data_IF_560936959804
#
_entry.id   IF_560936959804
#
_cell.length_a   1.000
_cell.length_b   1.000
_cell.length_c   1.000
_cell.angle_alpha   90.00
_cell.angle_beta   90.00
_cell.angle_gamma   90.00
#
_symmetry.space_group_name_H-M   'P 1'
#
loop_
_entity.id
_entity.type
_entity.pdbx_description
1 polymer ?
#
# COMPACT_ATOMS: atom_id res chain seq x y z
N UNK A 1 -3.92 51.86 10.03
CA UNK A 1 -3.70 51.22 10.91
C UNK A 1 -3.39 49.43 10.74
N UNK A 2 -3.28 49.11 9.22
CA UNK A 2 -3.68 47.56 8.90
C UNK A 2 -2.17 47.30 8.08
N UNK A 3 -1.76 48.24 7.43
CA UNK A 3 -0.52 48.21 6.54
C UNK A 3 0.67 47.73 7.42
N UNK A 4 1.13 48.51 8.57
CA UNK A 4 1.66 48.26 9.93
C UNK A 4 1.69 47.18 10.87
N UNK A 5 0.52 46.74 11.19
CA UNK A 5 0.82 45.34 11.30
C UNK A 5 1.16 44.28 10.29
N UNK A 6 0.70 44.94 8.80
CA UNK A 6 1.01 43.69 8.07
C UNK A 6 2.58 43.02 7.55
N UNK A 7 3.55 44.62 8.12
CA UNK A 7 4.82 44.91 7.56
C UNK A 7 5.36 44.06 9.44
N UNK A 8 4.93 44.10 10.46
CA UNK A 8 5.25 43.85 11.66
C UNK A 8 4.95 42.34 11.89
N UNK A 9 4.15 41.82 10.89
CA UNK A 9 4.05 40.52 10.80
C UNK A 9 4.54 39.65 9.96
N UNK A 10 5.26 40.26 8.93
CA UNK A 10 6.46 40.21 8.14
C UNK A 10 7.77 39.62 8.29
N UNK A 11 8.81 38.59 7.65
CA UNK A 11 10.02 38.78 8.40
C UNK A 11 10.47 40.00 7.38
N UNK A 12 11.57 40.82 8.06
CA UNK A 12 12.35 42.03 7.24
C UNK A 12 12.39 42.06 5.61
N UNK A 13 13.33 40.63 5.27
CA UNK A 13 13.49 40.37 4.23
C UNK A 13 12.36 40.09 3.48
N UNK A 14 11.27 40.25 3.86
CA UNK A 14 9.74 40.06 3.05
C UNK A 14 9.43 41.30 2.52
N UNK A 15 9.20 41.97 4.16
CA UNK A 15 8.85 43.40 4.20
C UNK A 15 9.36 44.60 3.46
N UNK A 16 10.95 44.75 3.25
CA UNK A 16 11.38 45.13 2.87
C UNK A 16 10.61 45.75 0.88
N UNK A 17 10.38 44.44 0.35
CA UNK A 17 9.87 44.20 -0.96
C UNK A 17 8.57 45.08 -1.22
N UNK A 18 7.98 45.39 0.06
CA UNK A 18 5.93 46.18 0.29
C UNK A 18 6.25 47.10 0.74
N UNK A 19 7.27 48.33 0.77
CA UNK A 19 7.39 49.13 1.65
C UNK A 19 6.87 50.32 0.72
N UNK A 20 7.26 50.21 -0.51
CA UNK A 20 6.37 51.31 -1.47
C UNK A 20 5.15 50.88 -1.66
N UNK A 21 4.34 50.27 -1.01
CA UNK A 21 2.58 50.14 -1.93
C UNK A 21 2.07 50.77 -0.72
N UNK A 22 0.83 51.43 -1.34
CA UNK A 22 0.31 52.74 -1.22
C UNK A 22 -1.21 51.92 -0.07
N UNK A 23 -1.33 50.90 -0.41
CA UNK A 23 -3.08 50.66 -0.03
C UNK A 23 -2.45 48.83 0.92
N UNK A 24 -2.66 48.71 1.83
CA UNK A 24 -3.14 47.48 2.57
C UNK A 24 -3.60 46.11 1.41
N UNK A 25 -4.58 47.01 1.07
CA UNK A 25 -4.89 45.84 -0.08
C UNK A 25 -3.86 45.35 -1.12
N UNK A 26 -3.27 46.24 -1.71
CA UNK A 26 -1.83 46.01 -2.89
C UNK A 26 -0.69 45.12 -1.96
N UNK A 27 -0.28 45.29 -0.76
CA UNK A 27 0.51 44.84 0.35
C UNK A 27 -0.05 43.01 0.45
N UNK A 28 -1.34 43.13 0.54
CA UNK A 28 -1.78 41.98 0.55
C UNK A 28 -1.68 40.74 -0.40
N UNK A 29 -2.58 41.53 -1.38
CA UNK A 29 -2.34 40.88 -2.85
C UNK A 29 -1.09 40.76 -3.05
N UNK A 30 -0.18 41.65 -3.93
CA UNK A 30 1.23 41.28 -4.05
C UNK A 30 1.69 40.41 -2.99
N UNK A 31 1.94 40.35 -1.59
CA UNK A 31 2.05 38.69 -0.48
C UNK A 31 1.43 37.53 -0.88
N UNK A 32 0.23 37.54 -1.20
CA UNK A 32 -0.59 36.42 -1.25
C UNK A 32 -0.37 35.72 -2.94
N UNK A 33 0.40 36.86 -3.95
CA UNK A 33 0.61 36.56 -5.11
C UNK A 33 1.51 35.43 -4.97
N UNK A 34 2.79 36.55 -4.60
CA UNK A 34 4.55 35.81 -4.73
C UNK A 34 4.36 34.61 -4.08
N UNK A 35 3.59 34.32 -2.27
CA UNK A 35 3.89 33.67 -1.78
C UNK A 35 2.86 32.56 -1.40
N UNK A 36 1.57 33.00 -2.41
CA UNK A 36 0.77 31.47 -2.30
C UNK A 36 0.69 30.66 -3.24
N UNK A 37 1.15 30.94 -4.28
CA UNK A 37 1.10 30.27 -5.49
C UNK A 37 2.42 29.30 -5.66
N UNK A 38 3.21 29.82 -4.84
CA UNK A 38 4.51 29.39 -5.11
C UNK A 38 4.84 27.92 -3.85
N UNK A 39 4.52 28.54 -3.00
CA UNK A 39 4.11 27.66 -1.68
C UNK A 39 3.14 26.20 -2.27
N UNK A 40 2.41 26.51 -3.27
CA UNK A 40 1.20 25.46 -3.68
C UNK A 40 1.75 24.33 -4.50
N UNK A 41 3.07 24.79 -5.39
CA UNK A 41 3.47 24.18 -6.41
C UNK A 41 4.66 23.48 -5.70
N UNK A 42 4.98 24.47 -5.00
CA UNK A 42 6.50 23.40 -4.16
C UNK A 42 6.06 22.07 -2.75
N UNK A 43 4.99 22.52 -2.25
CA UNK A 43 4.13 21.72 -1.56
C UNK A 43 3.65 20.77 -2.00
N UNK A 44 3.19 20.67 -3.16
CA UNK A 44 2.33 19.33 -4.76
C UNK A 44 3.61 18.38 -5.05
N UNK A 45 4.72 19.11 -5.12
CA UNK A 45 5.99 18.95 -5.61
C UNK A 45 6.59 17.42 -4.36
N UNK A 46 6.49 18.29 -3.12
CA UNK A 46 6.85 17.59 -2.19
C UNK A 46 6.13 16.40 -2.24
N UNK A 47 4.72 16.16 -1.71
CA UNK A 47 3.74 15.03 -1.33
C UNK A 47 3.51 14.16 -3.21
N UNK A 48 3.69 14.44 -3.84
CA UNK A 48 3.70 13.86 -5.24
C UNK A 48 5.25 13.31 -4.94
N UNK A 49 6.58 13.57 -4.47
CA UNK A 49 7.85 12.53 -4.70
C UNK A 49 7.72 12.10 -2.96
N UNK A 50 6.85 12.26 -1.94
CA UNK A 50 6.63 11.25 -1.04
C UNK A 50 5.60 10.04 -1.63
N UNK A 51 4.31 10.29 -1.48
CA UNK A 51 3.49 9.28 -2.96
C UNK A 51 4.93 8.54 -3.90
N UNK A 52 5.33 8.53 -4.60
CA UNK A 52 6.45 8.05 -5.16
C UNK A 52 7.50 7.42 -4.35
N UNK A 53 8.12 7.64 -3.52
CA UNK A 53 8.96 7.31 -2.89
C UNK A 53 8.17 6.43 -1.64
N UNK A 54 7.09 6.52 -1.15
CA UNK A 54 6.67 5.36 -0.09
C UNK A 54 6.51 4.15 -0.36
N UNK A 55 6.97 2.80 0.27
CA UNK A 55 6.64 1.83 0.17
C UNK A 55 6.07 1.17 1.70
N UNK A 56 5.79 -0.14 1.60
CA UNK A 56 4.95 -0.61 2.44
C UNK A 56 5.90 -0.88 3.71
N UNK A 57 6.79 -1.66 3.20
CA UNK A 57 8.23 -1.95 4.74
C UNK A 57 7.33 -2.54 5.77
N UNK A 58 7.85 -2.06 6.50
CA UNK A 58 7.14 -2.95 7.95
C UNK A 58 5.92 -2.75 8.38
N UNK A 59 5.22 -1.53 7.68
CA UNK A 59 4.14 -1.26 7.90
C UNK A 59 3.01 -2.16 7.42
N UNK A 60 1.56 -2.33 8.51
CA UNK A 60 0.40 -3.13 7.71
C UNK A 60 0.04 -2.92 6.63
N UNK A 61 -0.52 -3.26 6.34
CA UNK A 61 -1.48 -2.92 4.90
C UNK A 61 -2.43 -1.99 5.29
N UNK A 62 -2.56 -2.12 6.34
CA UNK A 62 -4.01 -0.64 6.72
C UNK A 62 -3.10 0.37 7.38
N UNK A 63 -2.03 0.46 7.33
CA UNK A 63 -0.84 1.53 7.95
C UNK A 63 -0.38 2.04 6.64
N UNK A 64 -0.08 1.16 5.89
CA UNK A 64 0.16 2.14 4.49
C UNK A 64 -1.05 2.60 3.79
N UNK A 65 -1.92 1.53 3.23
CA UNK A 65 -3.11 2.38 3.15
C UNK A 65 -3.79 3.92 3.40
N UNK A 66 -3.78 4.10 4.98
CA UNK A 66 -4.31 5.02 5.39
C UNK A 66 -3.16 6.13 5.33
N UNK A 67 -1.54 5.67 5.68
CA UNK A 67 -0.50 6.73 5.01
C UNK A 67 -0.82 7.08 3.21
N UNK A 68 -0.87 6.42 2.80
CA UNK A 68 -1.05 7.06 0.95
C UNK A 68 -2.59 7.56 0.93
N UNK A 69 -3.51 7.33 1.30
CA UNK A 69 -4.54 7.73 1.26
C UNK A 69 -4.26 9.73 2.50
N UNK A 70 -3.68 9.84 3.13
CA UNK A 70 -3.24 11.04 3.57
C UNK A 70 -2.79 11.60 2.83
N UNK A 71 -1.73 11.54 1.97
CA UNK A 71 -1.22 12.07 0.74
C UNK A 71 -1.98 12.67 -0.22
N UNK A 72 -2.99 11.23 -0.78
CA UNK A 72 -3.95 11.93 -1.31
C UNK A 72 -4.96 12.90 -1.30
N UNK A 73 -5.39 12.69 0.25
CA UNK A 73 -5.86 13.86 0.64
C UNK A 73 -5.68 15.35 0.39
N UNK A 74 -4.31 14.89 1.02
CA UNK A 74 -3.57 16.64 0.93
C UNK A 74 -3.11 16.92 -0.27
N UNK A 75 -3.11 16.14 -1.41
CA UNK A 75 -3.19 16.82 -2.92
C UNK A 75 -4.26 17.23 -3.22
N UNK A 76 -4.90 16.65 -3.00
CA UNK A 76 -6.77 17.00 -3.65
C UNK A 76 -6.88 18.12 -2.98
N UNK A 77 -6.66 18.70 -1.61
CA UNK A 77 -7.02 20.05 -0.62
C UNK A 77 -6.08 21.08 -1.79
N UNK A 78 -4.77 20.73 -2.42
CA UNK A 78 -4.18 21.46 -2.99
C UNK A 78 -4.99 21.95 -4.10
N UNK A 79 -5.14 20.91 -4.78
CA UNK A 79 -5.65 21.47 -6.49
C UNK A 79 -6.95 21.45 -6.05
N UNK A 80 -8.05 21.47 -5.26
CA UNK A 80 -9.00 22.46 -5.35
C UNK A 80 -8.93 23.86 -5.08
N UNK A 81 -7.86 24.00 -4.46
CA UNK A 81 -7.54 25.55 -4.74
C UNK A 81 -7.26 26.14 -6.00
N UNK A 82 -7.36 25.32 -7.01
CA UNK A 82 -7.17 25.61 -8.56
C UNK A 82 -8.42 25.46 -9.25
N UNK A 83 -8.82 24.96 -9.12
CA UNK A 83 -10.03 24.00 -10.37
C UNK A 83 -11.20 24.99 -10.28
N UNK A 84 -11.35 25.58 -10.94
CA UNK A 84 -12.91 26.40 -11.50
C UNK A 84 -12.82 26.26 -13.60
N UNK A 85 -13.14 24.86 -13.23
CA UNK A 85 -13.78 24.55 -14.73
C UNK A 85 -14.31 22.86 -14.97
N UNK A 86 -15.49 22.88 -15.08
CA UNK A 86 -16.92 22.05 -15.18
C UNK A 86 -16.53 20.98 -16.45
N UNK A 87 -15.41 21.13 -17.21
CA UNK A 87 -15.63 19.94 -18.23
C UNK A 87 -14.96 18.93 -18.08
N UNK A 88 -15.74 18.04 -17.86
CA UNK A 88 -14.85 16.52 -17.80
C UNK A 88 -14.71 15.82 -16.74
N UNK A 89 -15.28 15.85 -15.47
CA UNK A 89 -14.83 15.51 -13.93
C UNK A 89 -14.97 14.00 -13.81
N UNK A 90 -15.55 13.41 -14.52
CA UNK A 90 -15.91 11.77 -14.27
C UNK A 90 -14.76 11.25 -15.06
N UNK A 91 -14.21 11.26 -16.27
CA UNK A 91 -13.10 10.84 -16.74
C UNK A 91 -11.92 11.37 -16.27
N UNK A 92 -11.82 12.41 -15.34
CA UNK A 92 -10.34 12.74 -14.49
C UNK A 92 -10.77 12.12 -13.21
N UNK A 93 -11.96 11.61 -12.66
CA UNK A 93 -12.32 11.31 -11.30
C UNK A 93 -11.36 9.17 -11.76
N UNK A 94 -12.13 9.22 -12.75
CA UNK A 94 -11.64 7.52 -13.11
C UNK A 94 -9.88 7.62 -13.42
N UNK A 95 -9.23 8.82 -14.14
CA UNK A 95 -7.81 8.49 -14.12
C UNK A 95 -7.36 8.79 -12.66
N UNK A 96 -7.83 9.44 -12.25
CA UNK A 96 -6.73 9.93 -10.82
C UNK A 96 -7.04 8.64 -9.85
N UNK A 97 -8.12 8.12 -9.89
CA UNK A 97 -8.44 6.81 -9.17
C UNK A 97 -7.60 5.68 -9.28
N UNK A 98 -7.67 5.70 -11.12
CA UNK A 98 -6.86 4.24 -11.68
C UNK A 98 -4.95 4.71 -11.08
N UNK A 99 -4.42 6.05 -10.92
CA UNK A 99 -3.13 6.58 -10.71
C UNK A 99 -3.27 6.01 -9.30
N UNK A 100 -3.81 5.90 -7.89
CA UNK A 100 -3.79 6.16 -6.77
C UNK A 100 -3.59 4.63 -6.80
N UNK A 101 -4.44 3.33 -7.39
CA UNK A 101 -4.14 2.27 -7.46
C UNK A 101 -2.90 1.84 -7.58
N UNK A 102 -2.15 2.41 -8.96
CA UNK A 102 -1.23 1.80 -9.38
C UNK A 102 -0.17 2.47 -8.35
N UNK A 103 -0.07 3.48 -7.64
CA UNK A 103 0.84 4.32 -6.53
C UNK A 103 0.56 3.03 -5.20
N UNK A 104 -0.17 2.86 -5.08
CA UNK A 104 -0.54 1.63 -3.56
C UNK A 104 0.22 0.20 -4.35
N UNK A 105 -0.51 -0.23 -5.12
CA UNK A 105 -0.02 -1.85 -5.33
C UNK A 105 1.94 -1.47 -5.61
N UNK A 106 2.27 -0.14 -6.14
CA UNK A 106 3.99 -0.41 -6.83
C UNK A 106 4.28 -0.32 -5.54
N UNK A 107 3.79 0.07 -4.34
CA UNK A 107 4.41 0.30 -2.98
C UNK A 107 4.34 -1.02 -2.34
N UNK A 108 3.41 -1.86 -2.38
CA UNK A 108 3.53 -2.99 -1.73
C UNK A 108 4.72 -3.62 -1.45
N UNK A 109 5.04 -4.72 -0.33
CA UNK A 109 5.75 -5.97 0.04
C UNK A 109 5.83 -6.99 -1.40
N UNK A 110 6.92 -7.15 -1.46
CA UNK A 110 6.93 -8.48 -2.80
C UNK A 110 6.47 -9.60 -2.23
N UNK A 111 5.85 -10.00 -1.02
CA UNK A 111 4.64 -10.97 -0.32
C UNK A 111 3.76 -10.85 -1.71
N UNK A 112 3.29 -9.75 -1.97
CA UNK A 112 1.70 -9.22 -2.52
C UNK A 112 1.67 -9.32 -4.06
N UNK A 113 2.84 -9.59 -4.84
CA UNK A 113 3.07 -10.06 -6.15
C UNK A 113 2.07 -10.63 -6.95
N UNK A 114 1.47 -11.73 -5.85
CA UNK A 114 0.50 -12.58 -6.57
C UNK A 114 -0.78 -11.19 -6.95
N UNK A 115 -1.18 -10.71 -6.13
CA UNK A 115 -2.34 -9.47 -5.94
C UNK A 115 -2.16 -8.60 -7.49
N UNK A 116 -0.85 -8.26 -7.45
CA UNK A 116 -0.45 -7.36 -8.26
C UNK A 116 -0.79 -8.07 -9.97
N UNK A 117 -0.83 -9.46 -10.27
CA UNK A 117 -1.48 -10.09 -11.17
C UNK A 117 -3.02 -10.30 -11.31
N UNK A 118 -3.27 -10.62 -10.35
CA UNK A 118 -4.49 -10.47 -10.10
C UNK A 118 -5.49 -9.14 -10.51
N UNK A 119 -5.01 -7.96 -9.92
CA UNK A 119 -5.62 -6.72 -10.36
C UNK A 119 -5.45 -6.37 -11.81
N UNK A 120 -4.07 -6.67 -12.21
CA UNK A 120 -3.61 -5.97 -13.35
C UNK A 120 -4.12 -6.68 -14.32
N UNK A 121 -4.60 -8.02 -14.56
CA UNK A 121 -5.22 -9.33 -15.13
C UNK A 121 -6.57 -8.98 -15.36
N UNK A 122 -7.53 -7.87 -14.68
CA UNK A 122 -9.05 -7.84 -14.56
C UNK A 122 -9.24 -6.66 -15.60
N UNK A 123 -10.20 -7.52 -16.76
CA UNK A 123 -10.74 -6.51 -17.64
C UNK A 123 -11.26 -5.32 -17.08
N UNK A 124 -11.78 -5.09 -16.16
CA UNK A 124 -11.87 -4.11 -15.50
C UNK A 124 -11.06 -3.87 -14.49
N UNK A 125 -10.38 -2.62 -13.96
CA UNK A 125 -9.86 -2.29 -12.48
C UNK A 125 -10.90 -2.01 -11.48
N UNK A 126 -10.64 -2.75 -10.41
CA UNK A 126 -11.55 -2.51 -9.07
C UNK A 126 -11.19 -0.70 -8.78
N UNK A 127 -12.38 -0.76 -8.02
CA UNK A 127 -11.92 0.82 -7.34
C UNK A 127 -10.80 0.69 -6.12
N UNK A 128 -10.48 1.79 -5.60
CA UNK A 128 -9.04 1.60 -4.86
C UNK A 128 -9.73 1.06 -3.77
N UNK A 129 -11.00 1.12 -2.99
CA UNK A 129 -11.13 0.72 -2.27
C UNK A 129 -11.82 -1.17 -2.07
N UNK A 130 -12.28 -1.38 -3.15
CA UNK A 130 -12.12 -2.82 -3.65
C UNK A 130 -10.41 -3.51 -3.42
N UNK A 131 -9.56 -2.98 -4.15
CA UNK A 131 -8.34 -3.07 -4.17
C UNK A 131 -7.79 -3.33 -2.90
N UNK A 132 -8.08 -2.61 -1.79
CA UNK A 132 -7.92 -2.58 -0.65
C UNK A 132 -7.98 -3.82 0.26
N UNK A 133 -9.88 -4.22 -0.15
CA UNK A 133 -10.12 -5.37 0.49
C UNK A 133 -9.66 -6.54 -0.14
N UNK A 134 -9.03 -6.46 -1.21
CA UNK A 134 -8.62 -7.80 -1.70
C UNK A 134 -7.18 -8.03 -1.58
N UNK A 135 -6.50 -7.31 -1.12
CA UNK A 135 -5.08 -7.31 -0.54
C UNK A 135 -5.09 -7.65 1.00
N UNK A 136 -6.24 -7.38 1.55
CA UNK A 136 -6.38 -7.16 3.47
C UNK A 136 -6.61 -8.62 3.32
N UNK A 137 -7.86 -9.21 2.20
CA UNK A 137 -8.26 -10.56 2.18
C UNK A 137 -7.21 -11.63 2.53
N UNK A 138 -6.20 -11.36 1.58
CA UNK A 138 -5.11 -11.96 0.79
C UNK A 138 -4.02 -12.27 2.17
N UNK A 139 -3.99 -11.13 3.11
CA UNK A 139 -3.44 -11.16 4.21
C UNK A 139 -3.49 -11.85 5.18
N UNK A 140 -4.93 -11.67 5.33
CA UNK A 140 -5.83 -12.52 6.35
C UNK A 140 -5.53 -14.22 6.16
N UNK A 141 -5.33 -14.34 4.90
CA UNK A 141 -5.26 -15.53 4.07
C UNK A 141 -4.19 -16.32 4.26
N UNK A 142 -3.02 -15.85 4.44
CA UNK A 142 -1.77 -15.75 4.73
C UNK A 142 -1.28 -16.23 6.01
N UNK A 143 -2.00 -15.26 6.73
CA UNK A 143 -1.43 -16.17 8.16
C UNK A 143 -2.01 -16.86 8.64
N UNK A 144 -3.41 -17.52 8.11
CA UNK A 144 -4.10 -18.64 8.72
C UNK A 144 -3.43 -19.64 7.75
N UNK A 145 -3.09 -19.35 6.73
CA UNK A 145 -2.96 -20.93 5.91
C UNK A 145 -0.47 -20.91 5.43
N UNK A 146 -0.35 -19.78 5.86
CA UNK A 146 1.29 -20.15 5.81
C UNK A 146 2.04 -20.17 7.50
N UNK A 147 1.32 -19.36 8.00
CA UNK A 147 2.02 -19.27 9.43
C UNK A 147 1.71 -20.56 10.05
N UNK A 148 0.83 -20.87 10.01
CA UNK A 148 0.19 -22.18 10.63
C UNK A 148 1.49 -23.84 10.26
N UNK A 149 1.89 -23.87 9.44
CA UNK A 149 2.73 -24.47 8.63
C UNK A 149 4.51 -24.46 9.53
N UNK A 150 4.52 -23.28 10.34
CA UNK A 150 5.63 -23.17 11.03
C UNK A 150 5.96 -23.76 12.34
N UNK A 151 4.83 -24.22 12.72
CA UNK A 151 4.60 -24.75 14.01
C UNK A 151 4.57 -26.31 14.07
N UNK A 152 4.21 -27.01 13.03
CA UNK A 152 3.75 -28.53 12.50
C UNK A 152 4.99 -28.96 11.99
N UNK A 153 6.19 -28.84 12.54
CA UNK A 153 7.63 -28.93 12.37
C UNK A 153 7.29 -31.13 12.46
N UNK A 154 7.28 -31.80 11.20
CA UNK A 154 7.60 -32.83 10.95
C UNK A 154 8.31 -34.02 12.17
N UNK A 155 6.86 -35.09 12.76
CA UNK A 155 7.21 -36.21 12.92
C UNK A 155 6.39 -37.05 12.31
N UNK A 156 6.65 -37.56 11.00
CA UNK A 156 6.32 -39.10 10.76
C UNK A 156 7.51 -39.90 11.40
N UNK A 157 6.98 -40.65 12.03
CA UNK A 157 7.69 -41.99 12.74
C UNK A 157 6.87 -43.11 11.56
N UNK A 158 8.09 -43.64 10.38
CA UNK A 158 7.84 -44.69 9.62
C UNK A 158 8.00 -45.66 10.58
N UNK A 159 7.06 -46.48 11.48
CA UNK A 159 6.96 -47.70 12.34
C UNK A 159 6.93 -49.00 11.12
N UNK A 160 7.68 -49.38 11.26
CA UNK A 160 7.98 -50.70 10.25
C UNK A 160 7.67 -51.77 10.48
N UNK A 161 6.30 -51.65 10.50
CA UNK A 161 5.46 -52.63 11.21
C UNK A 161 6.35 -54.50 10.04
N UNK A 162 7.30 -55.32 10.63
CA UNK A 162 7.20 -56.56 10.33
C UNK A 162 6.19 -57.21 10.33
N UNK A 163 4.96 -57.19 9.05
CA UNK A 163 4.92 -58.30 8.87
C UNK A 163 4.96 -59.48 8.75
N UNK A 164 5.64 -60.32 9.89
CA UNK A 164 5.99 -61.55 9.39
C UNK A 164 4.80 -62.43 8.85
N UNK A 165 5.14 -62.64 7.63
CA UNK A 165 4.09 -63.86 6.77
C UNK A 165 4.33 -64.94 6.99
N UNK A 166 3.59 -66.09 8.21
CA UNK A 166 3.67 -67.50 7.93
C UNK A 166 2.84 -67.91 7.39
N UNK A 167 3.32 -68.73 6.04
CA UNK A 167 2.87 -69.93 5.05
C UNK A 167 3.90 -70.25 4.44
N UNK A 168 4.24 -72.12 4.93
CA UNK A 168 3.65 -72.64 5.31
C UNK A 168 4.01 -73.78 3.87
N UNK A 169 4.94 -74.68 4.58
CA UNK A 169 5.32 -76.31 3.88
C UNK A 169 5.58 -76.97 4.41
N UNK A 170 4.43 -77.82 4.26
CA UNK A 170 3.88 -79.26 4.35
C UNK A 170 5.16 -80.57 3.30
N UNK A 171 5.72 -80.95 4.04
CA UNK A 171 5.79 -82.53 3.50
C UNK A 171 6.26 -83.65 4.55
N UNK A 172 5.13 -84.66 4.57
CA UNK A 172 5.12 -85.96 5.20
C UNK A 172 6.01 -86.68 4.98
N UNK A 173 6.95 -86.92 5.90
CA UNK A 173 7.17 -88.77 5.38
C UNK A 173 7.48 -89.74 6.68
N UNK A 174 6.34 -90.25 6.03
CA UNK A 174 6.62 -91.71 7.35
C UNK A 174 7.74 -92.72 6.51
N UNK A 175 8.70 -93.44 7.52
CA UNK A 175 8.96 -94.50 7.41
C UNK A 175 9.91 -95.11 8.65
N UNK A 176 9.67 -96.09 8.97
CA UNK A 176 10.16 -97.20 10.03
C UNK A 176 11.62 -97.26 9.97
N UNK A 177 11.76 -97.43 11.20
CA UNK A 177 12.86 -98.96 11.89
C UNK A 177 13.34 -98.27 13.07
N UNK A 178 12.57 -99.31 13.90
CA UNK A 178 13.25 -99.96 14.76
C UNK A 178 14.80 -100.45 15.50
N UNK A 179 14.73 -100.94 16.70
CA UNK A 179 16.26 -101.21 17.50
C UNK A 179 16.33 -100.39 18.40
N UNK A 180 16.60 -100.04 19.96
CA UNK A 180 16.79 -101.26 20.69
C UNK A 180 15.37 -101.48 21.49
#
# INVERSE_FOLDING_TARGET
MIMSWLWNSMQLEISGNYMFFTTAQEIWESVRQTYSKMKDAALMYEIKTKVSSSKQGTLSVTEYYNMMKSFWLELVHYQSIKMKCTDNVVMLKDFVEKDRIFEFIAGLNAEFDQIHIQILGRETLPSLSETFAIIRAEKSRRIVMLDSHTLEGSAMISQKFRCETNQGQNVRSENKKRVL
#
